data_IF_898320520874
#
_entry.id   IF_898320520874
#
_cell.length_a   1.000
_cell.length_b   1.000
_cell.length_c   1.000
_cell.angle_alpha   90.00
_cell.angle_beta   90.00
_cell.angle_gamma   90.00
#
_symmetry.space_group_name_H-M   'P 1'
#
loop_
_entity.id
_entity.type
_entity.pdbx_description
1 polymer ?
#
# COMPACT_ATOMS: atom_id res chain seq x y z
N UNK A 1 -12.04 10.71 9.45
CA UNK A 1 -12.31 9.26 10.37
C UNK A 1 -13.59 9.99 10.81
N UNK A 2 -14.77 8.98 11.10
CA UNK A 2 -15.64 9.26 11.28
C UNK A 2 -15.96 10.06 12.91
N UNK A 3 -16.69 11.10 13.13
CA UNK A 3 -16.77 11.45 14.27
C UNK A 3 -17.66 10.65 14.91
N UNK A 4 -17.47 10.32 16.17
CA UNK A 4 -18.30 10.23 17.81
C UNK A 4 -19.57 10.47 17.79
N UNK A 5 -20.64 9.60 17.29
CA UNK A 5 -21.29 8.88 17.22
C UNK A 5 -21.69 7.40 17.68
N UNK A 6 -21.66 8.09 18.90
CA UNK A 6 -21.57 6.49 19.63
C UNK A 6 -22.11 6.59 21.29
N UNK A 7 -22.28 7.51 21.46
CA UNK A 7 -22.54 7.66 22.95
C UNK A 7 -23.91 8.92 22.99
N UNK A 8 -24.73 7.88 23.18
CA UNK A 8 -26.32 8.13 23.64
C UNK A 8 -26.60 6.98 24.78
N UNK A 9 -26.44 7.41 26.07
CA UNK A 9 -27.16 6.94 26.78
C UNK A 9 -26.83 7.22 27.96
N UNK A 10 -27.39 8.36 28.87
CA UNK A 10 -27.93 8.61 30.19
C UNK A 10 -26.51 8.87 30.89
N UNK A 11 -25.41 9.97 30.76
CA UNK A 11 -24.60 10.58 31.80
C UNK A 11 -24.24 11.98 31.53
N UNK A 12 -24.14 12.67 32.50
CA UNK A 12 -23.98 14.01 32.58
C UNK A 12 -22.89 14.83 31.51
N UNK A 13 -23.36 15.83 31.13
CA UNK A 13 -22.21 16.66 30.24
C UNK A 13 -20.75 16.61 30.11
N UNK A 14 -20.31 16.74 31.79
CA UNK A 14 -19.23 16.78 31.94
C UNK A 14 -18.58 14.63 31.68
N UNK A 15 -19.05 13.54 31.65
CA UNK A 15 -18.81 12.26 31.75
C UNK A 15 -18.43 12.52 30.27
N UNK A 16 -19.24 12.97 29.12
CA UNK A 16 -19.08 12.96 28.18
C UNK A 16 -17.84 13.75 27.42
N UNK A 17 -17.37 15.13 27.95
CA UNK A 17 -16.21 15.77 27.96
C UNK A 17 -15.12 15.20 28.32
N UNK A 18 -14.82 14.45 29.43
CA UNK A 18 -13.91 13.51 29.82
C UNK A 18 -13.68 12.07 28.98
N UNK A 19 -14.84 11.90 28.31
CA UNK A 19 -14.48 10.50 27.42
C UNK A 19 -13.90 11.18 25.97
N UNK A 20 -14.47 12.20 25.46
CA UNK A 20 -13.96 12.50 24.47
C UNK A 20 -12.76 12.72 24.31
N UNK A 21 -12.47 14.16 25.45
CA UNK A 21 -10.83 14.07 25.82
C UNK A 21 -10.11 12.98 25.78
N UNK A 22 -10.18 12.21 27.01
CA UNK A 22 -9.66 10.90 26.68
C UNK A 22 -9.21 10.37 24.94
N UNK A 23 -10.75 10.34 24.51
CA UNK A 23 -10.24 9.24 22.93
C UNK A 23 -9.47 10.06 22.24
N UNK A 24 -9.34 11.84 22.12
CA UNK A 24 -8.56 12.51 21.30
C UNK A 24 -6.78 12.22 22.32
N UNK A 25 -7.28 12.59 23.35
CA UNK A 25 -5.71 12.03 23.99
C UNK A 25 -4.87 10.67 23.29
N UNK A 26 -5.83 9.69 23.42
CA UNK A 26 -5.58 8.32 22.76
C UNK A 26 -5.02 8.57 21.65
N UNK A 27 -6.09 9.07 20.51
CA UNK A 27 -5.47 9.69 19.30
C UNK A 27 -4.04 10.09 19.06
N UNK A 28 -3.96 11.09 19.42
CA UNK A 28 -3.39 12.13 19.44
C UNK A 28 -1.64 11.44 19.86
N UNK A 29 -1.60 10.34 21.05
CA UNK A 29 -0.73 9.49 21.35
C UNK A 29 -0.20 8.72 19.92
N UNK A 30 -1.45 7.94 19.55
CA UNK A 30 -1.23 7.29 18.73
C UNK A 30 -0.37 7.85 17.19
N UNK A 31 -0.54 8.83 16.77
CA UNK A 31 -0.22 9.49 15.77
C UNK A 31 1.12 10.21 16.13
N UNK A 32 1.21 10.68 17.44
CA UNK A 32 2.62 10.79 17.79
C UNK A 32 3.84 9.62 17.77
N UNK A 33 3.29 8.43 17.88
CA UNK A 33 3.92 7.15 17.45
C UNK A 33 4.20 7.02 16.34
N UNK A 34 3.06 6.91 15.79
CA UNK A 34 3.99 6.54 13.84
C UNK A 34 4.45 7.65 13.17
N UNK A 35 3.79 9.33 13.25
CA UNK A 35 4.78 10.31 13.68
C UNK A 35 6.56 10.04 14.06
N UNK A 36 6.37 9.75 14.89
CA UNK A 36 8.22 9.54 15.16
C UNK A 36 8.56 8.16 14.96
N UNK A 37 8.15 7.16 14.62
CA UNK A 37 8.77 5.97 13.64
C UNK A 37 8.87 6.70 12.27
N UNK A 38 7.87 6.98 11.61
CA UNK A 38 8.17 7.81 10.01
C UNK A 38 9.56 8.45 10.06
N UNK A 39 9.72 9.25 11.14
CA UNK A 39 10.79 10.25 11.25
C UNK A 39 12.30 9.23 11.27
N UNK A 40 12.09 8.60 12.26
CA UNK A 40 13.40 7.94 12.31
C UNK A 40 13.63 7.03 11.07
N UNK A 41 12.57 6.39 10.42
CA UNK A 41 12.53 5.63 8.71
C UNK A 41 13.04 6.73 8.00
N UNK A 42 12.68 7.66 7.85
CA UNK A 42 13.04 8.77 6.95
C UNK A 42 14.44 9.52 7.37
N UNK A 43 15.06 8.96 8.44
CA UNK A 43 16.41 9.72 8.79
C UNK A 43 17.62 8.00 8.17
N UNK A 44 16.71 7.34 8.75
CA UNK A 44 17.70 5.96 8.60
C UNK A 44 17.73 5.70 6.98
N UNK A 45 16.80 6.04 6.19
CA UNK A 45 16.92 6.12 4.75
C UNK A 45 17.90 6.84 3.89
N UNK A 46 17.83 8.43 4.58
CA UNK A 46 18.62 9.42 4.32
C UNK A 46 19.73 9.21 3.99
N UNK A 47 20.51 8.01 4.20
CA UNK A 47 22.06 7.59 4.11
C UNK A 47 22.33 7.72 2.38
N UNK A 48 23.80 8.71 2.61
CA UNK A 48 24.13 8.78 1.06
C UNK A 48 24.60 7.70 0.14
N UNK A 49 25.04 6.65 0.06
CA UNK A 49 24.97 5.48 -0.10
C UNK A 49 23.66 4.69 -1.10
N UNK A 50 22.51 5.72 -0.72
CA UNK A 50 20.99 5.32 -1.22
C UNK A 50 20.91 6.24 -2.26
N UNK A 51 21.57 7.26 -2.55
CA UNK A 51 21.30 8.47 -3.51
C UNK A 51 21.32 8.09 -5.33
N UNK A 52 21.91 7.38 -4.92
CA UNK A 52 21.27 6.78 -6.86
C UNK A 52 20.43 5.75 -7.18
N UNK A 53 19.46 5.37 -6.26
CA UNK A 53 18.51 4.99 -6.25
C UNK A 53 17.48 5.53 -5.73
N UNK A 54 17.18 6.61 -4.74
CA UNK A 54 16.88 7.32 -3.78
C UNK A 54 15.40 7.71 -4.55
N UNK A 55 15.36 8.19 -5.48
CA UNK A 55 14.30 8.52 -6.07
C UNK A 55 13.41 7.00 -7.48
N UNK A 56 13.99 6.68 -7.83
CA UNK A 56 13.51 5.46 -8.49
C UNK A 56 12.79 4.57 -7.44
N UNK A 57 13.26 4.33 -6.13
CA UNK A 57 12.63 3.42 -4.99
C UNK A 57 11.58 4.01 -3.88
N UNK A 58 11.81 5.62 -4.14
CA UNK A 58 10.42 6.39 -3.68
C UNK A 58 9.98 6.11 -2.35
N UNK A 59 11.12 5.96 -1.35
CA UNK A 59 10.56 5.55 -0.35
C UNK A 59 9.42 5.91 0.74
N UNK A 60 9.83 7.46 0.82
CA UNK A 60 8.86 7.79 1.45
C UNK A 60 7.45 8.53 1.11
N UNK A 61 7.15 7.70 -0.52
CA UNK A 61 5.76 8.02 -0.95
C UNK A 61 4.76 7.78 -0.35
N UNK A 62 3.53 8.43 -0.36
CA UNK A 62 1.72 7.93 0.23
C UNK A 62 1.71 6.83 -0.71
N UNK A 63 0.87 6.09 0.07
CA UNK A 63 0.36 4.70 -0.85
C UNK A 63 -0.41 4.75 -2.07
N UNK A 64 -1.43 5.91 -1.75
CA UNK A 64 -2.05 6.37 -2.94
C UNK A 64 -1.76 7.68 -4.09
N UNK A 65 -0.29 8.02 -4.11
CA UNK A 65 0.40 8.87 -4.72
C UNK A 65 0.65 8.46 -5.50
N UNK A 66 0.26 9.01 -7.20
CA UNK A 66 0.79 8.40 -8.39
C UNK A 66 2.14 8.93 -8.80
N UNK A 67 2.88 7.50 -8.66
CA UNK A 67 4.95 8.26 -9.02
C UNK A 67 4.96 9.44 -10.50
N UNK A 68 5.87 10.21 -10.29
CA UNK A 68 5.94 11.03 -11.08
C UNK A 68 6.20 10.09 -12.24
N UNK A 69 5.68 10.91 -13.39
CA UNK A 69 6.10 10.31 -14.71
C UNK A 69 7.27 9.78 -14.99
N UNK A 70 8.15 10.47 -14.67
CA UNK A 70 9.57 10.07 -14.94
C UNK A 70 10.20 8.87 -14.32
N UNK A 71 9.97 8.45 -13.62
CA UNK A 71 9.65 7.47 -12.81
C UNK A 71 9.03 5.92 -13.22
N UNK A 72 7.58 6.77 -13.38
CA UNK A 72 6.75 5.53 -13.94
C UNK A 72 7.16 4.80 -15.48
N UNK A 73 7.77 5.33 -16.02
CA UNK A 73 7.91 5.29 -17.44
C UNK A 73 9.43 4.86 -17.17
N UNK A 74 10.20 4.63 -16.00
CA UNK A 74 12.03 4.38 -16.45
C UNK A 74 11.97 2.83 -16.55
N UNK A 75 12.46 2.70 -17.92
CA UNK A 75 12.39 1.26 -18.28
C UNK A 75 13.87 0.90 -17.76
N UNK A 76 14.35 0.73 -17.15
CA UNK A 76 15.86 0.45 -16.49
C UNK A 76 15.62 -0.43 -15.57
N UNK A 77 16.31 -1.63 -16.04
CA UNK A 77 16.19 -2.54 -14.53
C UNK A 77 17.54 -2.14 -13.85
N UNK A 78 17.26 -2.57 -12.39
CA UNK A 78 18.65 -2.06 -11.71
C UNK A 78 20.30 -2.54 -12.42
N UNK A 79 20.87 -2.01 -12.16
CA UNK A 79 22.71 -2.07 -12.81
C UNK A 79 23.41 -3.29 -11.82
N UNK A 80 24.55 -3.60 -11.99
CA UNK A 80 25.00 -4.57 -10.96
C UNK A 80 25.76 -3.79 -9.85
N UNK A 81 25.67 -2.45 -9.65
CA UNK A 81 26.28 -1.04 -8.66
C UNK A 81 25.10 -0.62 -8.01
N UNK A 82 24.00 -1.52 -8.41
CA UNK A 82 22.57 -0.76 -7.63
C UNK A 82 21.82 -1.85 -7.31
N UNK A 83 22.04 -3.15 -7.58
CA UNK A 83 21.46 -4.59 -6.90
C UNK A 83 21.53 -4.10 -5.10
N UNK A 84 23.03 -4.08 -4.52
CA UNK A 84 23.41 -4.33 -3.53
C UNK A 84 22.80 -3.33 -2.76
N UNK A 85 22.26 -1.76 -3.80
CA UNK A 85 21.70 -0.89 -2.64
C UNK A 85 19.78 -1.38 -2.53
N UNK A 86 19.44 -1.76 -3.75
CA UNK A 86 18.42 -2.53 -3.71
C UNK A 86 17.89 -2.71 -2.49
N UNK A 87 19.08 -4.12 -2.28
CA UNK A 87 18.84 -4.74 -0.97
C UNK A 87 19.09 -4.29 -0.03
N UNK A 88 19.89 -3.39 0.33
CA UNK A 88 19.91 -2.11 1.31
C UNK A 88 19.30 -1.77 1.89
N UNK A 89 18.44 -0.54 1.08
CA UNK A 89 17.18 -0.22 0.83
C UNK A 89 16.00 -0.96 1.71
N UNK A 90 16.05 -2.45 1.15
CA UNK A 90 14.94 -3.10 1.43
C UNK A 90 15.17 -3.68 3.11
N UNK A 91 16.18 -4.02 3.24
CA UNK A 91 16.45 -3.82 4.87
C UNK A 91 16.39 -3.04 5.45
N UNK A 92 16.38 -1.59 5.09
CA UNK A 92 15.76 -0.58 6.25
C UNK A 92 14.74 -0.54 6.35
N UNK A 93 14.04 -0.90 5.35
CA UNK A 93 12.15 -0.97 5.03
C UNK A 93 11.77 -1.93 5.52
N UNK A 94 12.12 -3.24 5.96
CA UNK A 94 11.85 -3.91 6.79
C UNK A 94 11.60 -4.01 8.28
N UNK A 95 12.86 -2.88 8.31
CA UNK A 95 13.76 -2.62 9.87
C UNK A 95 12.16 -1.38 10.51
N UNK A 96 11.69 -0.67 9.40
CA UNK A 96 10.76 0.21 9.37
C UNK A 96 9.26 -0.31 9.71
N UNK A 97 8.98 -1.11 8.45
CA UNK A 97 7.69 -1.84 8.75
C UNK A 97 7.33 -2.86 10.32
N UNK A 98 8.15 -3.07 10.41
CA UNK A 98 9.05 -3.70 12.29
C UNK A 98 8.87 -3.38 12.91
N UNK A 99 9.22 -1.59 13.21
CA UNK A 99 9.21 -0.70 14.05
C UNK A 99 7.22 0.04 14.45
N UNK A 100 6.88 -0.32 12.99
CA UNK A 100 5.52 -0.12 12.74
C UNK A 100 4.61 -0.81 13.33
N UNK A 101 4.63 -1.87 13.67
CA UNK A 101 4.35 -2.97 14.03
C UNK A 101 4.44 -3.31 15.62
N UNK A 102 5.08 -2.36 16.21
CA UNK A 102 5.08 -2.88 17.60
C UNK A 102 4.46 -1.70 17.96
N UNK A 103 3.14 -0.69 17.44
CA UNK A 103 2.30 0.32 17.43
C UNK A 103 1.38 -0.36 17.47
N UNK A 104 0.86 -0.36 19.50
CA UNK A 104 -0.96 -1.07 19.53
C UNK A 104 -1.89 0.15 19.37
N UNK A 105 -2.16 -0.43 17.86
CA UNK A 105 -3.09 0.33 17.68
C UNK A 105 -4.83 0.03 18.17
N UNK A 106 -4.74 -0.76 18.40
CA UNK A 106 -6.29 -1.28 19.38
C UNK A 106 -6.34 -0.68 20.59
N UNK A 107 -7.48 -0.15 20.79
CA UNK A 107 -7.63 0.39 22.55
C UNK A 107 -7.60 -0.30 23.10
N UNK A 108 -7.45 -0.82 24.31
CA UNK A 108 -7.37 -1.80 25.15
C UNK A 108 -8.78 -1.35 26.15
N UNK A 109 -9.51 -0.60 25.68
CA UNK A 109 -10.87 -0.71 26.04
C UNK A 109 -11.81 -1.06 24.80
N UNK A 110 -11.13 -1.14 23.68
CA UNK A 110 -11.94 -1.59 22.74
C UNK A 110 -13.13 -2.58 23.10
N UNK A 111 -14.45 -2.19 22.21
CA UNK A 111 -15.38 -3.05 22.02
C UNK A 111 -15.18 -4.37 20.71
N UNK A 112 -15.45 -5.72 21.24
CA UNK A 112 -15.02 -6.22 20.09
C UNK A 112 -15.36 -6.48 18.37
N UNK A 113 -16.69 -5.55 18.39
CA UNK A 113 -16.25 -5.30 17.20
C UNK A 113 -15.75 -4.56 16.17
N UNK A 114 -15.35 -2.93 16.93
CA UNK A 114 -14.48 -1.86 16.93
C UNK A 114 -12.79 -2.73 16.70
N UNK A 115 -12.42 -3.90 17.76
CA UNK A 115 -11.45 -4.56 17.57
C UNK A 115 -11.22 -5.59 15.73
N UNK A 116 -12.54 -6.15 15.92
CA UNK A 116 -12.42 -6.57 14.34
C UNK A 116 -12.36 -5.73 13.50
N UNK A 117 -12.82 -4.65 13.58
CA UNK A 117 -12.72 -3.64 12.82
C UNK A 117 -11.84 -2.77 12.48
N UNK A 118 -10.93 -2.78 13.20
CA UNK A 118 -9.29 -2.08 13.49
C UNK A 118 -8.63 -3.06 12.78
N UNK A 119 -8.46 -4.02 13.20
CA UNK A 119 -7.62 -5.56 12.42
C UNK A 119 -7.89 -5.53 10.83
N UNK A 120 -9.19 -5.44 10.60
CA UNK A 120 -9.41 -5.37 9.06
C UNK A 120 -8.67 -4.96 8.41
N UNK A 121 -8.48 -3.37 8.91
CA UNK A 121 -7.75 -1.65 8.30
C UNK A 121 -6.46 -2.26 8.45
N UNK A 122 -5.84 -2.78 9.29
CA UNK A 122 -4.38 -3.47 9.25
C UNK A 122 -4.29 -4.43 8.54
N UNK A 123 -5.00 -5.17 7.98
CA UNK A 123 -4.83 -6.29 7.30
C UNK A 123 -5.04 -5.67 5.66
N UNK A 124 -5.73 -4.49 5.45
CA UNK A 124 -5.32 -3.77 3.96
C UNK A 124 -3.66 -3.41 3.57
N UNK A 125 -3.87 -2.34 4.79
CA UNK A 125 -1.80 -2.41 4.95
C UNK A 125 -1.25 -3.19 4.69
N UNK A 126 -1.05 -4.86 5.58
CA UNK A 126 0.17 -5.54 6.03
C UNK A 126 0.54 -6.29 4.81
N UNK A 127 -0.91 -6.57 3.98
CA UNK A 127 -0.97 -7.93 2.59
C UNK A 127 -0.26 -6.24 1.32
N UNK A 128 -0.84 -5.25 1.72
CA UNK A 128 -0.02 -3.85 0.12
C UNK A 128 1.65 -3.79 0.79
N UNK A 129 2.07 -4.32 1.67
CA UNK A 129 3.53 -4.20 2.58
C UNK A 129 3.96 -5.76 1.88
N UNK A 130 3.13 -6.54 1.96
CA UNK A 130 3.81 -8.12 1.57
C UNK A 130 3.75 -7.90 0.17
N UNK A 131 3.05 -7.64 -0.66
CA UNK A 131 3.22 -7.61 -1.95
C UNK A 131 4.23 -6.36 -2.60
N UNK A 132 4.76 -5.74 -1.79
CA UNK A 132 5.57 -4.56 -2.36
C UNK A 132 6.86 -5.16 -1.84
N UNK A 133 7.49 -5.82 -0.93
CA UNK A 133 8.05 -6.74 -0.88
C UNK A 133 8.62 -7.85 -1.87
N UNK A 134 7.62 -8.52 -2.18
CA UNK A 134 7.86 -9.37 -3.68
C UNK A 134 8.12 -8.54 -4.81
N UNK A 135 7.97 -7.27 -4.97
CA UNK A 135 7.91 -6.12 -6.19
C UNK A 135 9.37 -6.15 -5.78
N UNK A 136 10.33 -5.69 -4.56
CA UNK A 136 11.45 -5.70 -4.14
C UNK A 136 12.81 -6.70 -4.42
N UNK A 137 11.99 -8.05 -4.09
CA UNK A 137 12.36 -9.07 -4.87
C UNK A 137 12.93 -9.08 -6.09
N UNK A 138 11.80 -8.96 -6.81
CA UNK A 138 11.70 -8.80 -8.31
C UNK A 138 12.73 -7.91 -9.23
N UNK A 139 12.58 -6.87 -8.43
CA UNK A 139 13.36 -5.30 -8.98
C UNK A 139 14.65 -5.96 -8.40
N UNK A 140 15.24 -6.77 -7.53
CA UNK A 140 16.33 -7.08 -7.57
C UNK A 140 17.04 -8.25 -8.07
N UNK A 141 16.07 -9.39 -8.63
CA UNK A 141 16.56 -10.20 -9.27
C UNK A 141 16.72 -9.53 -11.05
N UNK A 142 16.30 -8.03 -11.20
CA UNK A 142 16.30 -8.09 -12.53
C UNK A 142 14.59 -7.86 -13.31
N UNK A 143 13.78 -8.95 -12.69
CA UNK A 143 12.84 -9.45 -13.62
C UNK A 143 11.94 -8.23 -13.50
N UNK A 144 11.58 -7.46 -13.61
CA UNK A 144 11.06 -5.52 -13.82
C UNK A 144 12.08 -4.90 -12.90
N UNK A 145 11.36 -3.70 -14.14
CA UNK A 145 12.35 -2.05 -14.20
C UNK A 145 11.72 -1.26 -13.22
N UNK A 146 12.42 -0.37 -12.66
CA UNK A 146 11.78 0.86 -11.91
C UNK A 146 10.60 1.65 -12.17
N UNK A 147 10.53 1.72 -13.27
CA UNK A 147 8.73 1.98 -14.07
C UNK A 147 7.73 0.90 -13.87
N UNK A 148 7.95 -0.41 -13.95
CA UNK A 148 6.85 -1.21 -13.60
C UNK A 148 6.85 -1.50 -12.04
N UNK A 149 8.09 -1.50 -11.49
CA UNK A 149 8.37 -1.26 -9.88
C UNK A 149 7.41 -0.05 -9.55
N UNK A 150 7.74 1.02 -9.75
CA UNK A 150 6.63 1.93 -9.18
C UNK A 150 5.20 2.10 -9.94
N UNK A 151 4.39 1.55 -10.97
CA UNK A 151 3.47 1.52 -11.48
C UNK A 151 2.87 0.91 -10.55
N UNK A 152 3.46 -0.95 -10.42
CA UNK A 152 2.78 -2.16 -9.72
C UNK A 152 2.31 -1.48 -7.80
N UNK A 153 3.86 -0.79 -7.22
CA UNK A 153 3.54 -0.34 -6.30
C UNK A 153 2.43 0.86 -6.12
N UNK A 154 2.50 1.55 -7.09
CA UNK A 154 1.12 2.50 -6.46
C UNK A 154 -0.16 1.89 -6.60
N UNK A 155 -0.35 0.84 -7.71
CA UNK A 155 -1.67 0.20 -7.96
C UNK A 155 -1.87 -0.69 -6.63
N UNK A 156 -1.07 -1.33 -5.94
CA UNK A 156 -1.31 -2.43 -4.27
C UNK A 156 -1.58 -0.91 -3.42
N UNK A 157 -0.75 0.09 -3.80
CA UNK A 157 -1.14 1.18 -2.70
C UNK A 157 -2.36 1.36 -3.21
N UNK A 158 -2.87 2.00 -3.68
CA UNK A 158 -4.18 2.37 -3.98
C UNK A 158 -5.37 1.57 -3.73
N UNK A 159 -5.11 0.22 -4.35
CA UNK A 159 -5.74 -0.79 -3.83
C UNK A 159 -5.78 -0.75 -2.81
N UNK A 160 -5.45 -0.76 -1.79
CA UNK A 160 -5.49 -1.05 -0.18
C UNK A 160 -6.35 0.95 0.70
N UNK A 161 -5.66 1.20 0.07
CA UNK A 161 -6.95 2.70 0.68
C UNK A 161 -7.70 2.50 -0.17
N UNK A 162 -7.92 2.47 -1.31
CA UNK A 162 -9.59 2.10 -1.68
C UNK A 162 -10.19 1.20 -0.71
N UNK A 163 -9.68 -0.27 -0.65
CA UNK A 163 -10.00 -1.30 0.09
C UNK A 163 -10.96 -0.81 1.81
N UNK A 164 -9.61 0.40 1.84
CA UNK A 164 -10.05 0.74 3.63
C UNK A 164 -10.97 1.59 3.49
N UNK A 165 -11.71 2.98 2.15
CA UNK A 165 -12.44 4.11 2.45
C UNK A 165 -13.72 3.12 2.21
N UNK A 166 -13.96 1.84 1.21
CA UNK A 166 -14.79 1.08 1.15
C UNK A 166 -15.86 0.68 2.36
N UNK A 167 -14.48 -0.38 2.96
CA UNK A 167 -14.88 -1.06 4.40
C UNK A 167 -15.15 0.22 5.41
N UNK A 168 -14.56 1.30 5.79
CA UNK A 168 -15.28 2.57 6.70
C UNK A 168 -16.81 2.92 6.13
N UNK A 169 -16.55 3.13 4.44
CA UNK A 169 -17.86 3.67 4.46
C UNK A 169 -19.37 2.51 4.45
N UNK A 170 -18.90 1.56 4.12
CA UNK A 170 -19.84 0.47 5.01
C UNK A 170 -20.14 0.55 6.35
N UNK A 171 -19.33 0.71 7.29
CA UNK A 171 -19.49 0.56 8.76
C UNK A 171 -20.54 2.20 8.64
N UNK A 172 -20.78 2.94 8.03
CA UNK A 172 -21.47 4.21 8.04
C UNK A 172 -23.27 3.59 7.87
N UNK A 173 -23.38 2.83 7.35
CA UNK A 173 -24.80 2.15 6.92
C UNK A 173 -25.43 2.07 8.03
N UNK A 174 -26.71 2.15 8.01
CA UNK A 174 -27.63 2.20 9.22
C UNK A 174 -28.21 0.82 9.18
N UNK A 175 -28.42 0.12 8.16
CA UNK A 175 -28.98 -0.89 7.61
C UNK A 175 -27.93 -1.93 7.89
N UNK A 176 -28.08 -2.84 8.60
CA UNK A 176 -27.01 -4.25 9.19
C UNK A 176 -27.41 -5.12 7.96
N UNK A 177 -28.33 -5.33 7.40
CA UNK A 177 -28.08 -6.19 6.02
C UNK A 177 -27.57 -5.54 5.14
N UNK A 178 -27.25 -4.35 4.58
CA UNK A 178 -26.68 -3.59 3.85
C UNK A 178 -25.41 -3.64 3.76
N UNK A 179 -25.23 -3.11 5.47
CA UNK A 179 -23.79 -3.25 6.19
C UNK A 179 -22.80 -4.28 5.69
N UNK A 180 -23.63 -5.54 6.13
CA UNK A 180 -23.10 -6.97 5.78
C UNK A 180 -22.81 -6.93 4.65
N UNK A 181 -23.45 -6.80 4.20
CA UNK A 181 -23.74 -7.28 2.37
C UNK A 181 -22.69 -6.20 0.93
N UNK A 182 -22.41 -4.70 2.06
CA UNK A 182 -21.35 -3.53 1.59
C UNK A 182 -19.73 -4.13 1.95
N UNK A 183 -19.81 -5.16 3.04
CA UNK A 183 -18.50 -5.30 3.30
C UNK A 183 -18.20 -6.43 2.80
N UNK A 184 -19.01 -7.64 2.86
CA UNK A 184 -18.85 -8.54 2.03
C UNK A 184 -18.06 -8.64 0.33
N UNK A 185 -18.91 -7.53 0.16
CA UNK A 185 -18.28 -7.01 -1.54
C UNK A 185 -16.68 -6.33 -1.43
N UNK A 186 -16.78 -4.98 -0.59
CA UNK A 186 -15.33 -5.04 -0.07
C UNK A 186 -14.31 -5.92 -0.11
N UNK A 187 -14.69 -7.22 0.74
CA UNK A 187 -13.54 -8.49 0.81
C UNK A 187 -13.45 -9.35 -0.29
N UNK A 188 -14.86 -9.29 -0.73
CA UNK A 188 -14.79 -10.14 -2.26
C UNK A 188 -13.55 -9.13 -3.32
N UNK A 189 -14.12 -8.13 -3.38
CA UNK A 189 -13.00 -6.63 -4.25
C UNK A 189 -11.57 -6.96 -4.01
N UNK A 190 -11.16 -6.88 -2.29
CA UNK A 190 -9.74 -7.04 -2.51
C UNK A 190 -9.35 -8.58 -2.74
N UNK A 191 -10.04 -9.65 -1.94
CA UNK A 191 -9.64 -11.02 -2.27
C UNK A 191 -9.62 -11.12 -4.11
N UNK A 192 -10.38 -10.32 -5.07
CA UNK A 192 -10.25 -10.90 -6.37
C UNK A 192 -8.73 -9.86 -6.99
N UNK A 193 -8.28 -9.07 -6.48
CA UNK A 193 -6.86 -8.22 -6.61
C UNK A 193 -5.86 -8.77 -6.39
N UNK A 194 -5.99 -9.92 -4.57
CA UNK A 194 -5.25 -11.35 -4.54
C UNK A 194 -5.35 -11.70 -5.75
N UNK A 195 -5.87 -12.37 -6.12
CA UNK A 195 -6.06 -13.49 -7.53
C UNK A 195 -4.83 -12.68 -8.27
N UNK A 196 -5.63 -11.37 -8.94
CA UNK A 196 -4.78 -11.17 -10.01
C UNK A 196 -3.32 -10.71 -9.58
N UNK A 197 -2.94 -10.51 -8.39
CA UNK A 197 -1.67 -10.33 -8.20
C UNK A 197 -0.90 -11.53 -7.82
N UNK A 198 -1.46 -12.52 -7.49
CA UNK A 198 -0.85 -13.79 -7.70
C UNK A 198 -0.40 -14.34 -9.04
N UNK A 199 -1.16 -13.89 -9.95
CA UNK A 199 -1.02 -14.58 -11.23
C UNK A 199 -0.07 -13.54 -11.68
N UNK A 200 -0.07 -12.52 -11.92
CA UNK A 200 0.73 -10.79 -12.35
C UNK A 200 2.16 -11.41 -11.41
N UNK A 201 2.37 -11.83 -10.14
CA UNK A 201 3.57 -12.44 -9.71
C UNK A 201 3.97 -13.66 -9.96
N UNK A 202 3.36 -15.02 -10.59
CA UNK A 202 3.73 -16.02 -10.88
C UNK A 202 4.20 -15.51 -12.55
N UNK A 203 3.87 -14.98 -13.50
CA UNK A 203 4.22 -14.39 -14.98
C UNK A 203 5.80 -13.63 -14.36
N UNK A 204 5.78 -12.73 -13.53
CA UNK A 204 6.97 -11.86 -13.04
C UNK A 204 8.35 -12.80 -12.76
N UNK A 205 7.97 -13.84 -11.85
CA UNK A 205 8.71 -14.87 -11.39
C UNK A 205 9.06 -16.35 -12.22
N UNK A 206 8.37 -16.04 -13.51
CA UNK A 206 8.88 -16.89 -14.65
C UNK A 206 10.21 -15.98 -15.93
N UNK A 207 9.80 -14.47 -15.64
CA UNK A 207 10.68 -13.93 -16.54
C UNK A 207 11.85 -14.49 -16.30
N UNK A 208 13.03 -14.84 -17.46
CA UNK A 208 14.18 -14.13 -17.20
C UNK A 208 14.64 -12.98 -17.07
N UNK A 209 16.19 -12.92 -16.42
CA UNK A 209 16.23 -10.99 -15.53
C UNK A 209 16.37 -10.63 -17.06
N UNK A 210 15.67 -9.16 -16.63
CA UNK A 210 16.74 -8.15 -17.87
C UNK A 210 15.59 -8.28 -19.63
N UNK A 211 14.47 -8.94 -19.46
CA UNK A 211 14.01 -9.39 -20.54
C UNK A 211 12.49 -8.83 -21.00
N UNK A 212 11.96 -8.64 -20.44
CA UNK A 212 10.85 -7.55 -20.07
C UNK A 212 10.76 -6.27 -20.17
N UNK A 213 10.82 -5.25 -21.17
CA UNK A 213 10.66 -3.81 -20.81
C UNK A 213 8.84 -3.17 -20.37
N UNK A 214 9.11 -1.49 -20.26
CA UNK A 214 7.47 -0.89 -20.18
C UNK A 214 7.33 -0.60 -21.48
N UNK A 215 8.50 -0.73 -22.50
CA UNK A 215 7.99 -0.06 -23.94
C UNK A 215 7.72 -1.65 -24.63
N UNK A 216 7.66 -3.24 -24.46
CA UNK A 216 6.56 -3.97 -24.99
C UNK A 216 5.44 -3.71 -25.37
N UNK A 217 5.02 -2.58 -25.82
CA UNK A 217 3.98 -2.36 -26.04
C UNK A 217 3.42 -3.76 -26.83
N UNK A 218 2.25 -4.21 -26.63
CA UNK A 218 1.94 -5.63 -27.43
C UNK A 218 1.19 -5.37 -28.73
N UNK A 219 1.95 -4.18 -29.70
CA UNK A 219 1.22 -3.50 -31.12
C UNK A 219 1.79 -4.97 -31.60
N UNK A 220 0.13 -5.48 -31.93
CA UNK A 220 -0.26 -6.50 -32.74
C UNK A 220 -0.58 -5.56 -34.37
N UNK A 221 0.61 -5.76 -35.45
CA UNK A 221 0.55 -5.16 -36.99
C UNK A 221 0.00 -5.90 -37.45
N UNK A 222 -1.35 -5.56 -38.13
CA UNK A 222 -1.56 -6.86 -39.68
C UNK A 222 -1.80 -5.76 -40.31
N UNK A 223 -1.24 -6.39 -41.63
CA UNK A 223 -1.17 -5.86 -43.02
C UNK A 223 -2.01 -6.00 -43.67
N UNK A 224 -3.05 -5.50 -44.49
CA UNK A 224 -4.28 -5.53 -45.74
C UNK A 224 -3.74 -4.62 -46.69
N UNK A 225 -2.85 -5.57 -47.33
CA UNK A 225 -2.50 -4.63 -49.04
C UNK A 225 -1.88 -3.50 -48.51
N UNK A 226 -2.07 -2.32 -49.16
CA UNK A 226 -1.30 -1.03 -48.39
C UNK A 226 -1.27 -0.25 -47.22
N UNK A 227 -2.53 -1.01 -46.63
CA UNK A 227 -2.66 -0.17 -45.33
C UNK A 227 -2.27 -1.12 -43.91
N UNK A 228 -1.66 -0.73 -43.09
CA UNK A 228 -1.11 -1.50 -42.44
C UNK A 228 -1.61 -0.62 -40.79
N UNK A 229 -1.93 -1.53 -39.74
CA UNK A 229 -3.05 -1.29 -38.75
C UNK A 229 -2.55 -1.79 -37.57
N UNK A 230 -1.87 -0.99 -36.95
CA UNK A 230 -1.47 -1.26 -35.55
C UNK A 230 -2.22 -1.12 -34.84
N UNK A 231 -2.14 -2.42 -33.75
CA UNK A 231 -2.85 -1.86 -32.67
C UNK A 231 -2.21 -2.00 -30.87
N UNK A 232 -2.13 -1.64 -30.36
CA UNK A 232 -1.17 -1.31 -29.03
C UNK A 232 -2.01 -1.45 -27.91
N UNK A 233 -1.82 -2.24 -26.90
CA UNK A 233 -1.92 -2.49 -25.82
C UNK A 233 -1.01 -2.71 -24.62
#
# INVERSE_FOLDING_TARGET
MPGTRGYANGGGSLHRKEAADAAKAQHDALVAQFDAVYRKCTADMSTPELDPIRDKVEFSRKLDEPPPFQYASLDAFPTTMERPLVAKWAKLRDACMERERTIDVIPPNAAPLDQSFIRQEIVFGTEAEAKVSELVVALFQQKLTYGEFAQRRYEIGKAAVDADRQYRQAQLIQDQDRQLQAQQIANQQFATNLNAWANYMQAVNARQPRTVRLNSVHCTSTQMGTITNTNCY
#
